data_IF_840459548636
#
_entry.id   IF_840459548636
#
_cell.length_a   1.000
_cell.length_b   1.000
_cell.length_c   1.000
_cell.angle_alpha   90.00
_cell.angle_beta   90.00
_cell.angle_gamma   90.00
#
_symmetry.space_group_name_H-M   'P 1'
#
loop_
_entity.id
_entity.type
_entity.pdbx_description
1 polymer ?
#
# COMPACT_ATOMS: atom_id res chain seq x y z
N UNK A 1 -9.83 20.83 -9.58
CA UNK A 1 -8.38 21.48 -9.44
C UNK A 1 -8.22 22.49 -8.29
N UNK A 2 -8.95 22.97 -7.57
CA UNK A 2 -9.21 23.32 -5.99
C UNK A 2 -8.60 22.47 -4.64
N UNK A 3 -8.18 21.43 -4.77
CA UNK A 3 -7.71 20.31 -3.33
C UNK A 3 -6.31 20.60 -3.32
N UNK A 4 -5.57 20.47 -4.23
CA UNK A 4 -4.25 20.41 -4.20
C UNK A 4 -3.51 21.54 -3.67
N UNK A 5 -4.17 22.79 -4.01
CA UNK A 5 -4.22 23.86 -3.50
C UNK A 5 -3.99 23.78 -1.47
N UNK A 6 -4.76 23.01 -1.40
CA UNK A 6 -4.61 22.79 0.72
C UNK A 6 -3.91 22.03 0.96
N UNK A 7 -3.00 21.14 0.00
CA UNK A 7 -2.46 19.91 0.64
C UNK A 7 -0.95 21.04 0.64
N UNK A 8 -0.63 20.90 1.74
CA UNK A 8 1.41 20.95 2.58
C UNK A 8 2.16 19.84 2.09
N UNK A 9 1.87 19.21 1.77
CA UNK A 9 2.89 17.76 1.53
C UNK A 9 2.23 16.73 1.19
N UNK A 10 3.24 15.75 0.66
CA UNK A 10 2.61 14.44 0.29
C UNK A 10 2.88 13.35 0.81
N UNK A 11 2.93 12.28 1.30
CA UNK A 11 3.28 10.90 0.99
C UNK A 11 2.79 9.89 0.33
N UNK A 12 3.49 9.41 -0.35
CA UNK A 12 2.47 8.31 -1.33
C UNK A 12 3.21 6.54 -0.48
N UNK A 13 2.58 6.18 0.31
CA UNK A 13 3.11 4.97 0.65
C UNK A 13 2.90 3.80 -0.49
N UNK A 14 3.95 3.23 -1.08
CA UNK A 14 4.07 2.03 -1.75
C UNK A 14 2.69 2.08 -3.20
N UNK A 15 2.84 3.41 -3.51
CA UNK A 15 1.46 3.63 -4.85
C UNK A 15 1.78 4.70 -5.78
N UNK A 16 1.55 4.31 -6.79
CA UNK A 16 1.71 5.48 -8.17
C UNK A 16 1.13 5.63 -9.15
N UNK A 17 1.09 6.52 -10.11
CA UNK A 17 0.82 6.92 -11.37
C UNK A 17 0.96 5.15 -12.69
N UNK A 18 1.65 4.83 -11.94
CA UNK A 18 1.24 3.52 -13.06
C UNK A 18 1.61 2.17 -11.89
N UNK A 19 0.77 1.28 -11.86
CA UNK A 19 0.89 0.07 -11.15
C UNK A 19 1.16 -1.11 -11.88
N UNK A 20 2.14 -1.53 -11.41
CA UNK A 20 2.71 -3.17 -12.05
C UNK A 20 1.84 -4.24 -12.39
N UNK A 21 2.30 -5.26 -13.37
CA UNK A 21 0.99 -5.53 -13.79
C UNK A 21 0.90 -7.19 -13.07
N UNK A 22 2.54 -7.43 -12.32
CA UNK A 22 2.39 -8.72 -11.32
C UNK A 22 1.71 -8.30 -10.63
N UNK A 23 1.54 -7.53 -9.40
CA UNK A 23 0.49 -7.20 -8.21
C UNK A 23 -0.70 -6.81 -8.61
N UNK A 24 -0.95 -6.29 -9.36
CA UNK A 24 -2.18 -6.06 -9.72
C UNK A 24 -2.98 -7.64 -10.24
N UNK A 25 -2.14 -8.26 -10.82
CA UNK A 25 -2.96 -9.85 -10.89
C UNK A 25 -2.94 -10.05 -9.66
N UNK A 26 -1.71 -10.26 -8.57
CA UNK A 26 -2.03 -10.89 -6.93
C UNK A 26 -3.13 -10.15 -6.67
N UNK A 27 -3.19 -8.87 -6.68
CA UNK A 27 -4.87 -8.28 -5.79
C UNK A 27 -5.92 -8.53 -5.86
N UNK A 28 -5.88 -8.63 -7.44
CA UNK A 28 -7.06 -9.26 -8.00
C UNK A 28 -7.54 -10.85 -7.96
N UNK A 29 -6.29 -11.88 -7.16
CA UNK A 29 -6.44 -13.14 -6.78
C UNK A 29 -7.42 -13.20 -4.91
N UNK A 30 -6.86 -12.17 -4.34
CA UNK A 30 -7.71 -12.10 -2.98
C UNK A 30 -8.25 -11.09 -3.08
N UNK A 31 -8.44 -10.01 -3.63
CA UNK A 31 -9.32 -9.10 -3.29
C UNK A 31 -10.79 -9.39 -3.36
N UNK A 32 -11.70 -8.54 -2.31
CA UNK A 32 -13.15 -9.00 -2.75
C UNK A 32 -13.63 -10.46 -1.92
N UNK A 33 -12.37 -11.56 -1.81
CA UNK A 33 -13.17 -12.77 -1.21
C UNK A 33 -13.38 -12.36 0.45
N UNK A 34 -14.80 -12.79 0.91
CA UNK A 34 -14.82 -12.71 1.95
C UNK A 34 -14.45 -14.17 2.88
N UNK A 35 -13.24 -14.14 3.33
CA UNK A 35 -12.73 -14.91 4.65
C UNK A 35 -13.29 -14.70 6.16
N UNK A 36 -13.47 -15.50 6.77
CA UNK A 36 -13.62 -15.29 8.07
C UNK A 36 -12.86 -16.24 8.80
N UNK A 37 -12.41 -15.73 10.43
CA UNK A 37 -11.51 -16.85 11.23
C UNK A 37 -12.08 -16.94 12.29
N UNK A 38 -11.59 -17.96 13.17
CA UNK A 38 -12.69 -18.42 14.46
C UNK A 38 -11.68 -18.14 15.47
N UNK A 39 -10.26 -17.63 14.90
CA UNK A 39 -9.91 -16.47 16.04
C UNK A 39 -8.84 -15.69 15.56
N UNK A 40 -8.00 -14.98 16.21
CA UNK A 40 -6.75 -13.63 15.66
C UNK A 40 -5.47 -14.66 15.31
N UNK A 41 -5.72 -15.76 15.83
CA UNK A 41 -4.39 -16.95 15.74
C UNK A 41 -4.64 -17.31 14.11
N UNK A 42 -5.46 -17.18 13.90
CA UNK A 42 -6.25 -18.21 12.40
C UNK A 42 -6.31 -16.96 11.65
N UNK A 43 -6.19 -15.68 11.90
CA UNK A 43 -6.73 -14.95 10.85
C UNK A 43 -4.82 -14.58 10.75
N UNK A 44 -3.77 -14.51 11.86
CA UNK A 44 -2.50 -14.41 11.89
C UNK A 44 -1.73 -15.49 10.90
N UNK A 45 -1.74 -16.11 10.93
CA UNK A 45 -1.43 -17.70 9.97
C UNK A 45 -1.62 -17.43 9.03
N UNK A 46 -2.91 -17.22 8.24
CA UNK A 46 -3.76 -17.27 7.15
C UNK A 46 -2.92 -15.78 6.48
N UNK A 47 -2.78 -14.76 6.84
CA UNK A 47 -2.22 -13.24 6.70
C UNK A 47 -0.78 -13.57 6.59
N UNK A 48 0.02 -14.42 7.52
CA UNK A 48 1.37 -15.31 7.20
C UNK A 48 1.41 -16.13 5.11
N UNK A 49 0.59 -17.16 5.37
CA UNK A 49 0.83 -17.71 4.32
C UNK A 49 0.81 -16.95 2.67
N UNK A 50 0.04 -15.81 2.86
CA UNK A 50 -0.02 -15.12 1.72
C UNK A 50 0.55 -14.08 1.37
N UNK A 51 1.52 -13.56 2.88
CA UNK A 51 2.38 -12.26 2.46
C UNK A 51 4.02 -12.39 3.12
N UNK A 52 4.35 -13.92 3.58
CA UNK A 52 5.23 -14.33 4.12
C UNK A 52 6.59 -13.51 3.32
N UNK A 53 6.44 -13.61 1.93
CA UNK A 53 7.47 -13.00 1.00
C UNK A 53 7.89 -11.65 0.67
N UNK A 54 6.35 -11.11 1.26
CA UNK A 54 6.34 -9.58 1.56
C UNK A 54 7.24 -8.56 2.88
N UNK A 55 7.10 -9.96 3.65
CA UNK A 55 7.50 -9.73 5.50
C UNK A 55 8.04 -10.48 5.77
N UNK A 56 9.17 -10.75 4.97
CA UNK A 56 9.93 -12.18 5.39
C UNK A 56 10.85 -12.25 6.61
N UNK A 57 10.68 -11.13 7.25
CA UNK A 57 11.60 -11.07 9.11
C UNK A 57 10.42 -11.30 10.13
N UNK A 58 9.04 -11.01 10.01
CA UNK A 58 7.71 -11.19 10.33
C UNK A 58 7.64 -12.50 11.67
N UNK A 59 7.66 -12.26 12.35
CA UNK A 59 7.01 -13.53 13.65
C UNK A 59 6.18 -13.61 13.75
N UNK A 60 5.40 -14.37 14.66
CA UNK A 60 3.92 -14.55 14.82
C UNK A 60 3.66 -12.99 15.46
N UNK A 61 3.99 -12.62 16.49
CA UNK A 61 3.96 -11.42 17.00
C UNK A 61 3.51 -10.20 16.31
N UNK A 62 4.12 -10.62 15.10
CA UNK A 62 4.05 -8.98 14.47
C UNK A 62 2.49 -9.05 13.22
N UNK A 63 2.66 -10.98 12.64
CA UNK A 63 1.44 -11.38 12.39
C UNK A 63 -0.08 -11.38 12.86
N UNK A 64 0.10 -11.26 14.18
CA UNK A 64 -1.08 -10.71 15.09
C UNK A 64 -1.62 -9.70 14.84
N UNK A 65 -0.32 -8.46 15.02
CA UNK A 65 -0.48 -7.02 15.22
C UNK A 65 -1.05 -6.55 14.15
N UNK A 66 -0.55 -7.68 12.94
CA UNK A 66 -1.02 -7.41 11.30
C UNK A 66 -2.55 -7.33 11.20
N UNK A 67 -3.05 -8.92 11.55
CA UNK A 67 -4.26 -9.34 12.01
C UNK A 67 -5.16 -8.35 12.19
N UNK A 68 -4.42 -7.69 13.62
CA UNK A 68 -5.53 -6.64 14.52
C UNK A 68 -5.56 -5.03 13.75
N UNK A 69 -4.37 -5.18 12.51
CA UNK A 69 -4.54 -3.77 12.11
C UNK A 69 -5.35 -3.75 10.78
N UNK A 70 -5.73 -5.40 10.29
CA UNK A 70 -6.66 -5.50 8.96
C UNK A 70 -7.64 -6.15 9.29
N UNK A 71 -8.12 -6.85 10.55
CA UNK A 71 -9.48 -7.57 10.82
C UNK A 71 -9.92 -6.76 11.42
N UNK A 72 -11.39 -7.13 11.79
CA UNK A 72 -11.93 -6.84 12.59
C UNK A 72 -13.06 -8.19 13.40
N UNK A 73 -13.33 -8.20 14.98
CA UNK A 73 -14.60 -8.64 15.15
C UNK A 73 -16.07 -8.44 15.02
N UNK A 74 -16.38 -9.24 14.10
CA UNK A 74 -17.75 -9.19 13.79
C UNK A 74 -18.41 -9.76 14.91
N UNK A 75 -20.01 -9.03 15.02
CA UNK A 75 -21.24 -9.63 15.71
C UNK A 75 -21.81 -10.99 15.88
N UNK A 76 -21.08 -11.82 14.74
CA UNK A 76 -20.97 -13.56 15.18
C UNK A 76 -19.96 -14.21 15.73
N UNK A 77 -18.53 -13.44 16.49
CA UNK A 77 -17.51 -13.56 16.88
C UNK A 77 -16.67 -14.04 15.99
N UNK A 78 -16.94 -13.86 14.94
CA UNK A 78 -15.70 -14.31 13.39
C UNK A 78 -14.87 -13.00 13.17
N UNK A 79 -13.59 -13.05 12.98
CA UNK A 79 -12.75 -12.30 12.68
C UNK A 79 -12.47 -12.25 11.30
N UNK A 80 -12.85 -10.80 10.80
CA UNK A 80 -13.01 -10.65 9.26
C UNK A 80 -12.56 -9.53 8.79
N UNK A 81 -11.71 -9.12 7.79
CA UNK A 81 -11.42 -8.15 7.24
C UNK A 81 -11.95 -7.07 7.35
N UNK A 82 -11.65 -5.73 7.69
CA UNK A 82 -12.22 -4.63 7.85
C UNK A 82 -11.59 -3.88 6.80
N UNK A 83 -12.17 -3.86 5.79
CA UNK A 83 -12.36 -2.99 4.19
C UNK A 83 -13.54 -3.16 3.79
N UNK A 84 -13.99 -2.59 2.92
CA UNK A 84 -15.28 -2.32 2.34
C UNK A 84 -14.77 -2.98 0.79
N UNK A 85 -15.93 -4.40 1.15
CA UNK A 85 -16.09 -5.35 -0.27
C UNK A 85 -15.99 -4.36 -1.65
N UNK A 86 -17.07 -3.49 -1.65
CA UNK A 86 -16.88 -2.60 -3.07
C UNK A 86 -15.32 -2.18 -3.70
N UNK A 87 -14.47 -2.35 -2.81
CA UNK A 87 -12.67 -2.08 -2.99
C UNK A 87 -12.70 -2.90 -4.73
N UNK A 88 -13.27 -4.42 -4.42
CA UNK A 88 -13.19 -5.45 -5.68
C UNK A 88 -13.61 -4.67 -7.02
N UNK A 89 -14.47 -3.87 -6.64
CA UNK A 89 -16.24 -3.99 -7.50
C UNK A 89 -14.85 -3.08 -9.07
N UNK A 90 -14.12 -2.12 -8.92
CA UNK A 90 -13.08 -2.20 -10.33
C UNK A 90 -12.52 -2.89 -11.20
N UNK A 91 -12.24 -4.20 -10.26
CA UNK A 91 -11.31 -5.12 -10.78
C UNK A 91 -12.59 -6.08 -11.37
N UNK A 92 -13.89 -5.97 -11.38
CA UNK A 92 -14.95 -7.12 -11.93
C UNK A 92 -15.66 -6.33 -13.20
N UNK A 93 -15.14 -5.29 -13.60
CA UNK A 93 -15.88 -4.57 -14.82
C UNK A 93 -15.02 -5.04 -15.51
N UNK A 94 -15.40 -5.04 -16.65
CA UNK A 94 -14.55 -4.93 -18.34
C UNK A 94 -13.91 -4.17 -18.68
N UNK A 95 -12.73 -3.78 -18.57
CA UNK A 95 -11.85 -2.44 -18.91
C UNK A 95 -11.39 -1.94 -17.58
N UNK A 96 -11.79 -2.33 -16.45
CA UNK A 96 -11.84 -1.34 -15.10
C UNK A 96 -10.25 -1.39 -14.98
N UNK A 97 -9.63 -2.42 -15.49
CA UNK A 97 -8.21 -2.88 -15.58
C UNK A 97 -7.19 -1.73 -16.27
N UNK A 98 -7.55 -1.23 -17.66
CA UNK A 98 -6.71 -0.84 -18.40
C UNK A 98 -6.81 0.80 -17.78
N UNK A 99 -6.92 1.44 -16.33
CA UNK A 99 -6.67 2.12 -15.22
C UNK A 99 -7.03 3.27 -16.11
N UNK A 100 -7.32 4.70 -15.56
CA UNK A 100 -7.19 6.13 -15.94
C UNK A 100 -5.98 6.43 -15.95
N UNK A 101 -5.35 6.94 -16.58
CA UNK A 101 -3.87 7.66 -16.55
C UNK A 101 -3.84 8.35 -15.81
N UNK A 102 -3.47 8.52 -14.52
CA UNK A 102 -3.29 8.79 -13.12
C UNK A 102 -1.77 10.27 -13.15
N UNK A 103 -1.03 9.77 -14.24
CA UNK A 103 -0.17 10.96 -14.85
C UNK A 103 -0.44 12.40 -14.49
N UNK A 104 -1.38 12.37 -15.30
CA UNK A 104 -1.83 14.17 -14.99
C UNK A 104 -2.35 14.81 -13.46
N UNK A 105 -3.09 13.76 -13.15
CA UNK A 105 -3.19 13.41 -11.15
C UNK A 105 -2.00 13.71 -10.62
N UNK A 106 -1.16 13.02 -11.11
CA UNK A 106 0.33 13.34 -9.80
C UNK A 106 0.76 14.96 -10.34
N UNK A 107 1.06 15.17 -11.79
CA UNK A 107 1.38 16.26 -12.09
C UNK A 107 0.74 17.86 -11.51
N UNK A 108 -0.49 17.21 -10.87
CA UNK A 108 -0.96 18.49 -10.30
C UNK A 108 -0.56 18.89 -8.67
N UNK A 109 0.54 18.20 -8.27
CA UNK A 109 1.20 17.96 -7.05
C UNK A 109 1.80 18.84 -7.26
N UNK A 110 2.59 19.41 -8.25
CA UNK A 110 3.12 20.85 -8.90
C UNK A 110 4.69 20.80 -7.83
N UNK A 111 4.77 21.97 -7.01
CA UNK A 111 5.96 22.24 -6.49
C UNK A 111 6.11 21.49 -5.15
N UNK A 112 4.55 20.69 -4.63
CA UNK A 112 4.27 20.13 -3.60
C UNK A 112 5.58 19.30 -3.11
N UNK A 113 5.91 19.29 -1.39
CA UNK A 113 6.74 18.19 -1.33
C UNK A 113 5.96 17.14 -1.33
N UNK A 114 6.76 15.77 -2.19
CA UNK A 114 6.14 14.61 -2.07
C UNK A 114 7.27 13.84 -1.67
N UNK A 115 6.75 12.80 -0.86
CA UNK A 115 8.01 11.58 -0.25
C UNK A 115 7.14 10.15 -0.90
N UNK A 116 7.67 9.77 -1.80
CA UNK A 116 7.24 8.71 -1.85
C UNK A 116 7.89 6.70 -1.50
N UNK A 117 7.06 6.51 -0.12
CA UNK A 117 7.45 5.76 0.40
C UNK A 117 7.69 4.13 -0.91
N UNK A 118 8.89 3.48 -0.62
CA UNK A 118 8.56 2.20 -1.38
C UNK A 118 8.90 1.27 -0.87
N UNK A 119 8.74 0.15 -0.89
CA UNK A 119 8.68 -1.45 -0.57
C UNK A 119 9.92 -1.91 -1.39
N UNK A 120 11.26 -2.24 -1.17
CA UNK A 120 12.18 -2.69 -2.02
C UNK A 120 11.73 -3.99 -2.77
N UNK A 121 11.09 -4.63 -2.12
CA UNK A 121 10.15 -6.05 -2.55
C UNK A 121 8.96 -5.46 -3.59
N UNK A 122 8.37 -4.14 -3.70
CA UNK A 122 7.14 -3.85 -4.28
C UNK A 122 6.83 -4.60 -5.63
N UNK A 123 6.03 -4.88 -5.87
CA UNK A 123 5.18 -5.62 -7.08
C UNK A 123 4.15 -4.53 -7.83
N UNK A 124 3.63 -3.71 -6.90
CA UNK A 124 2.71 -2.80 -6.78
C UNK A 124 3.50 -1.58 -7.30
N UNK A 125 4.52 -1.06 -6.70
CA UNK A 125 4.86 0.57 -7.41
C UNK A 125 6.53 -0.22 -7.56
N UNK A 126 6.99 -0.50 -9.08
CA UNK A 126 8.12 -0.64 -9.71
C UNK A 126 9.58 0.75 -9.03
N UNK A 127 10.69 0.01 -8.97
CA UNK A 127 11.19 1.18 -8.93
C UNK A 127 11.64 1.99 -10.16
N UNK A 128 11.01 1.87 -11.41
CA UNK A 128 11.08 2.47 -12.66
C UNK A 128 10.02 3.61 -12.85
N UNK A 129 8.85 2.82 -12.23
CA UNK A 129 7.91 4.02 -12.06
C UNK A 129 8.24 5.02 -10.96
N UNK A 130 8.75 4.51 -9.79
CA UNK A 130 8.91 5.27 -8.17
C UNK A 130 10.25 6.66 -9.14
N UNK A 131 11.23 6.19 -9.51
CA UNK A 131 12.32 6.80 -10.35
C UNK A 131 11.60 7.77 -11.22
N UNK A 132 10.41 7.86 -11.84
CA UNK A 132 10.25 8.49 -13.06
C UNK A 132 8.96 9.53 -12.15
N UNK A 133 8.05 9.01 -10.90
CA UNK A 133 7.57 10.21 -10.55
C UNK A 133 8.83 11.02 -10.02
N UNK A 134 9.40 11.09 -8.84
CA UNK A 134 10.54 11.29 -8.33
C UNK A 134 11.03 12.79 -9.95
N UNK A 135 11.26 12.57 -10.95
CA UNK A 135 11.88 13.24 -11.65
C UNK A 135 10.74 14.02 -12.17
N UNK A 136 9.67 13.82 -12.06
CA UNK A 136 8.39 14.38 -12.56
C UNK A 136 7.60 15.82 -11.76
N UNK A 137 8.41 15.63 -10.59
CA UNK A 137 8.00 16.77 -9.79
C UNK A 137 9.51 17.40 -8.66
N UNK A 138 9.29 18.35 -9.02
CA UNK A 138 10.79 19.11 -7.95
C UNK A 138 11.31 18.55 -6.69
N UNK A 139 10.47 18.69 -6.27
CA UNK A 139 10.11 18.32 -4.60
C UNK A 139 9.88 16.78 -3.92
N UNK A 140 9.60 16.17 -5.05
CA UNK A 140 9.47 14.98 -4.71
C UNK A 140 10.73 14.03 -4.97
N UNK A 141 10.95 12.70 -3.71
CA UNK A 141 11.88 12.14 -3.51
C UNK A 141 11.40 11.10 -2.70
N UNK A 142 12.17 9.34 -2.93
CA UNK A 142 11.78 8.51 -3.02
C UNK A 142 12.95 7.97 -1.71
N UNK A 143 11.95 7.07 -1.02
CA UNK A 143 12.85 6.70 0.13
C UNK A 143 12.28 5.18 -0.19
N UNK A 144 13.43 3.89 -0.04
CA UNK A 144 13.47 2.40 -0.21
C UNK A 144 12.99 2.11 1.28
N UNK A 145 11.92 1.03 1.60
CA UNK A 145 12.17 0.48 2.67
C UNK A 145 12.78 -0.96 2.34
N UNK A 146 14.14 -1.12 3.34
CA UNK A 146 14.87 -2.43 2.73
C UNK A 146 13.46 -4.14 3.75
N UNK A 147 13.86 -4.45 2.63
CA UNK A 147 12.89 -6.46 2.59
C UNK A 147 11.71 -6.25 2.55
N UNK A 148 11.13 -5.04 2.29
CA UNK A 148 9.62 -4.90 2.44
C UNK A 148 9.02 -4.96 0.87
N UNK A 149 7.94 -5.80 0.91
CA UNK A 149 6.96 -5.53 -0.60
C UNK A 149 5.73 -4.33 -0.21
N UNK A 150 4.66 -4.41 -1.01
CA UNK A 150 3.37 -3.80 -0.92
C UNK A 150 2.61 -3.90 0.20
N UNK A 151 2.15 -3.34 0.99
CA UNK A 151 3.00 -2.29 1.24
C UNK A 151 3.39 -1.93 2.96
N UNK A 152 4.61 -0.97 2.69
CA UNK A 152 5.08 -0.74 4.28
C UNK A 152 4.16 -0.94 5.08
N UNK A 153 4.70 -0.89 6.25
CA UNK A 153 3.76 -0.62 7.35
C UNK A 153 3.72 0.61 8.17
N UNK A 154 4.82 1.03 7.75
CA UNK A 154 5.05 2.80 8.18
C UNK A 154 5.65 2.70 9.74
N UNK A 155 6.20 1.15 10.15
CA UNK A 155 6.83 1.23 11.88
C UNK A 155 8.58 0.16 11.09
N UNK A 156 8.49 0.08 10.33
CA UNK A 156 10.26 -0.30 9.83
C UNK A 156 11.08 1.00 9.89
N UNK A 157 12.11 0.45 10.12
CA UNK A 157 12.76 1.82 11.10
C UNK A 157 13.35 2.51 9.79
N UNK A 158 13.23 2.11 8.54
CA UNK A 158 13.49 2.76 6.81
C UNK A 158 11.86 3.70 7.09
N UNK A 159 11.27 3.33 7.24
CA UNK A 159 9.49 4.32 6.86
C UNK A 159 9.91 5.21 8.12
N UNK A 160 10.10 4.74 9.39
CA UNK A 160 10.08 5.81 10.35
C UNK A 160 10.99 7.28 10.24
N UNK A 161 12.77 6.81 10.05
CA UNK A 161 13.49 7.66 9.66
C UNK A 161 12.98 8.86 8.45
N UNK A 162 12.25 7.89 7.30
CA UNK A 162 11.78 9.16 6.17
C UNK A 162 10.73 9.57 6.39
N UNK A 163 9.66 9.05 7.02
CA UNK A 163 8.71 10.00 7.86
C UNK A 163 9.57 11.22 8.44
N UNK A 164 9.89 10.84 9.50
CA UNK A 164 10.25 11.91 10.58
C UNK A 164 11.16 12.97 10.09
N UNK A 165 12.00 12.69 8.96
CA UNK A 165 12.78 13.33 8.05
C UNK A 165 11.89 14.42 7.16
N UNK A 166 10.47 13.61 6.75
CA UNK A 166 10.13 14.26 5.79
C UNK A 166 8.92 15.20 6.72
N UNK A 167 8.76 15.02 7.75
CA UNK A 167 7.50 15.99 8.92
C UNK A 167 8.26 17.07 9.44
N UNK A 168 9.02 16.90 9.11
CA UNK A 168 10.41 18.03 9.99
C UNK A 168 10.91 19.04 9.39
N UNK A 169 10.56 19.26 7.82
CA UNK A 169 10.62 20.48 7.19
C UNK A 169 9.72 21.45 7.12
#
# INVERSE_FOLDING_TARGET
HGWAKQLRAVILNDVGPEIGAKGLERIKSYVGNSRSFETWMHAARALADVNGDVYPDYQLDDWLRFAKRTCKLANNGRIVFDYDMKVSDPFRLPGGEAGVDLWPIYELLGDKPVLILRGEKSDILEKAAATKMAKKLPNARVATVAKTGHAPALDEPDSVAALTAFLSQ
#
